data_IF_875501438254
#
_entry.id   IF_875501438254
#
_cell.length_a   1.000
_cell.length_b   1.000
_cell.length_c   1.000
_cell.angle_alpha   90.00
_cell.angle_beta   90.00
_cell.angle_gamma   90.00
#
_symmetry.space_group_name_H-M   'P 1'
#
loop_
_entity.id
_entity.type
_entity.pdbx_description
1 polymer ?
#
# COMPACT_ATOMS: atom_id res chain seq x y z
N UNK A 1 -8.66 16.01 41.58
CA UNK A 1 -7.62 15.54 40.43
C UNK A 1 -7.93 15.00 39.17
N UNK A 2 -7.86 15.17 38.31
CA UNK A 2 -7.56 14.16 36.72
C UNK A 2 -6.73 14.00 36.84
N UNK A 3 -6.09 12.07 37.42
CA UNK A 3 -5.57 11.66 36.96
C UNK A 3 -4.90 11.35 35.42
N UNK A 4 -4.21 11.88 34.37
CA UNK A 4 -3.66 11.86 33.12
C UNK A 4 -2.79 10.72 33.70
N UNK A 5 -3.88 9.25 33.55
CA UNK A 5 -2.60 8.28 33.38
C UNK A 5 -1.67 8.23 31.69
N UNK A 6 -0.56 8.43 32.23
CA UNK A 6 0.23 8.79 31.43
C UNK A 6 0.73 7.16 30.62
N UNK A 7 -0.04 7.11 29.79
CA UNK A 7 0.12 6.15 29.04
C UNK A 7 1.60 6.11 28.37
N UNK A 8 2.60 5.50 29.02
CA UNK A 8 3.95 5.01 28.77
C UNK A 8 4.02 4.53 27.52
N UNK A 9 4.25 5.04 26.34
CA UNK A 9 4.42 3.88 25.16
C UNK A 9 5.39 3.35 25.10
N UNK A 10 5.73 2.32 24.61
CA UNK A 10 7.27 1.13 24.63
C UNK A 10 8.22 1.53 23.76
N UNK A 11 7.54 1.78 22.62
CA UNK A 11 8.30 2.75 21.13
C UNK A 11 7.47 3.68 20.25
N UNK A 12 8.36 4.31 20.03
CA UNK A 12 7.88 6.03 18.39
C UNK A 12 6.86 5.01 17.74
N UNK A 13 6.95 3.63 17.49
CA UNK A 13 5.77 2.60 16.81
C UNK A 13 4.39 2.52 17.63
N UNK A 14 4.92 2.79 18.64
CA UNK A 14 3.22 2.40 19.74
C UNK A 14 2.92 3.61 19.49
N UNK A 15 3.53 4.40 20.13
CA UNK A 15 2.85 6.17 20.28
C UNK A 15 2.06 6.02 19.13
N UNK A 16 2.79 6.07 17.67
CA UNK A 16 1.80 6.39 16.51
C UNK A 16 1.32 5.28 15.75
N UNK A 17 1.15 3.99 16.61
CA UNK A 17 -0.16 3.43 16.25
C UNK A 17 -1.00 3.55 17.04
N UNK A 18 -1.73 3.75 18.09
CA UNK A 18 -2.46 4.62 19.28
C UNK A 18 -3.32 5.98 18.80
N UNK A 19 -2.07 6.81 18.60
CA UNK A 19 -2.11 7.70 17.93
C UNK A 19 -3.40 7.63 16.47
N UNK A 20 -2.96 7.09 15.72
CA UNK A 20 -3.69 6.74 14.58
C UNK A 20 -4.85 5.26 14.79
N UNK A 21 -5.22 4.92 15.98
CA UNK A 21 -6.04 4.51 16.45
C UNK A 21 -7.22 5.44 16.93
N UNK A 22 -6.20 6.90 17.32
CA UNK A 22 -7.61 7.50 17.92
C UNK A 22 -8.45 8.70 16.48
N UNK A 23 -7.25 8.73 15.91
CA UNK A 23 -8.34 9.24 14.57
C UNK A 23 -8.28 8.54 13.59
N UNK A 24 -8.41 7.28 13.70
CA UNK A 24 -9.13 6.33 13.24
C UNK A 24 -11.25 6.25 13.25
N UNK A 25 -10.87 5.86 14.88
CA UNK A 25 -12.05 5.89 15.74
C UNK A 25 -12.80 7.59 15.38
N UNK A 26 -12.47 8.66 15.65
CA UNK A 26 -13.16 9.95 15.07
C UNK A 26 -13.15 9.61 13.67
N UNK A 27 -12.48 9.62 13.08
CA UNK A 27 -13.09 9.77 11.61
C UNK A 27 -14.22 8.39 11.09
N UNK A 28 -14.24 7.20 11.73
CA UNK A 28 -15.47 6.58 11.73
C UNK A 28 -16.83 7.08 12.70
N UNK A 29 -16.72 7.34 13.49
CA UNK A 29 -17.64 8.57 14.32
C UNK A 29 -18.35 9.97 13.47
N UNK A 30 -17.54 10.47 12.66
CA UNK A 30 -18.19 11.18 11.54
C UNK A 30 -19.17 10.92 10.88
N UNK A 31 -20.42 11.86 11.14
CA UNK A 31 -21.51 11.80 10.74
C UNK A 31 -21.90 11.50 9.54
N UNK A 32 -21.01 12.59 8.68
CA UNK A 32 -20.88 13.05 7.30
C UNK A 32 -20.20 11.85 6.45
N UNK A 33 -19.13 11.21 7.23
CA UNK A 33 -18.42 10.16 6.45
C UNK A 33 -19.48 8.97 6.08
N UNK A 34 -20.38 8.51 7.41
CA UNK A 34 -21.54 7.71 7.13
C UNK A 34 -21.95 7.41 5.55
N UNK A 35 -22.59 8.99 5.44
CA UNK A 35 -23.67 9.11 4.17
C UNK A 35 -22.74 8.44 2.74
N UNK A 36 -21.17 8.41 2.51
CA UNK A 36 -20.14 7.92 1.78
C UNK A 36 -19.86 7.02 1.57
N UNK A 37 -20.32 5.83 2.55
CA UNK A 37 -19.23 4.62 2.69
C UNK A 37 -19.86 3.82 1.55
N UNK A 38 -21.15 3.61 1.43
CA UNK A 38 -21.74 2.80 0.54
C UNK A 38 -21.89 3.17 -1.13
N UNK A 39 -21.55 4.71 -0.88
CA UNK A 39 -21.49 5.15 -2.37
C UNK A 39 -19.93 5.31 -2.84
N UNK A 40 -18.71 5.07 -1.56
CA UNK A 40 -17.73 4.90 -1.99
C UNK A 40 -16.82 3.45 -2.14
N UNK A 41 -17.89 2.50 -1.26
CA UNK A 41 -17.30 1.02 -1.41
C UNK A 41 -17.35 0.62 -2.93
N UNK A 42 -16.28 0.08 -3.11
CA UNK A 42 -15.70 -0.86 -4.72
C UNK A 42 -16.11 -2.18 -3.68
N UNK A 43 -16.44 -3.27 -4.72
CA UNK A 43 -16.61 -4.45 -5.09
C UNK A 43 -15.58 -4.99 -6.26
N UNK A 44 -14.98 -5.96 -5.97
CA UNK A 44 -14.06 -6.55 -6.68
C UNK A 44 -14.86 -7.48 -7.46
N UNK A 45 -15.71 -7.48 -7.53
CA UNK A 45 -16.50 -8.47 -8.13
C UNK A 45 -17.26 -8.39 -9.40
N UNK A 46 -17.50 -6.67 -9.34
CA UNK A 46 -18.33 -6.05 -10.99
C UNK A 46 -17.01 -5.24 -11.45
N UNK A 47 -15.68 -5.09 -10.92
CA UNK A 47 -14.71 -4.71 -11.31
C UNK A 47 -14.66 -5.04 -12.96
N UNK A 48 -14.42 -6.28 -13.49
CA UNK A 48 -14.40 -6.59 -14.55
C UNK A 48 -15.92 -6.55 -15.41
N UNK A 49 -16.47 -5.41 -15.11
CA UNK A 49 -18.66 -5.60 -15.79
C UNK A 49 -18.71 -6.94 -15.40
N UNK A 50 -18.32 -8.16 -14.90
CA UNK A 50 -19.24 -9.22 -14.93
C UNK A 50 -20.22 -8.86 -13.85
N UNK A 51 -21.38 -9.80 -14.05
CA UNK A 51 -22.27 -10.15 -13.11
C UNK A 51 -22.01 -10.65 -11.83
N UNK A 52 -22.38 -10.80 -10.50
CA UNK A 52 -21.93 -11.46 -9.87
C UNK A 52 -22.70 -13.01 -9.96
N UNK A 53 -23.42 -13.23 -10.75
CA UNK A 53 -23.88 -14.45 -10.72
C UNK A 53 -22.81 -15.21 -11.76
N UNK A 54 -21.97 -14.49 -12.00
CA UNK A 54 -20.94 -15.43 -13.62
C UNK A 54 -20.22 -15.76 -12.64
N UNK A 55 -19.78 -15.82 -11.34
CA UNK A 55 -18.79 -16.02 -10.78
C UNK A 55 -18.42 -17.53 -9.56
N UNK A 56 -17.41 -17.74 -10.00
CA UNK A 56 -16.89 -19.34 -9.14
C UNK A 56 -16.39 -19.20 -7.95
N UNK A 57 -16.10 -17.49 -7.39
CA UNK A 57 -15.71 -17.51 -5.97
C UNK A 57 -15.43 -16.24 -5.54
N UNK A 58 -15.31 -15.85 -4.07
CA UNK A 58 -14.98 -14.81 -3.85
C UNK A 58 -14.06 -14.33 -3.04
N UNK A 59 -12.71 -15.58 -3.20
CA UNK A 59 -11.76 -15.07 -2.79
C UNK A 59 -10.58 -13.58 -3.70
N UNK A 60 -10.71 -12.94 -2.97
CA UNK A 60 -9.81 -11.78 -3.14
C UNK A 60 -9.15 -12.00 -4.33
N UNK A 61 -7.73 -12.95 -3.61
CA UNK A 61 -6.49 -13.06 -4.64
C UNK A 61 -6.82 -13.35 -5.86
N UNK A 62 -7.92 -14.73 -5.90
CA UNK A 62 -8.32 -14.65 -7.82
C UNK A 62 -9.29 -13.57 -8.40
N UNK A 63 -10.26 -12.65 -7.40
CA UNK A 63 -10.48 -11.82 -8.23
C UNK A 63 -9.55 -10.87 -8.81
N UNK A 64 -9.01 -10.63 -8.01
CA UNK A 64 -7.79 -10.02 -8.88
C UNK A 64 -6.77 -10.15 -9.74
N UNK A 65 -6.33 -11.62 -9.63
CA UNK A 65 -5.64 -12.32 -10.82
C UNK A 65 -6.83 -12.23 -12.12
N UNK A 66 -8.38 -12.62 -12.20
CA UNK A 66 -8.93 -12.31 -13.21
C UNK A 66 -9.26 -11.19 -13.45
N UNK A 67 -9.31 -10.04 -12.72
CA UNK A 67 -8.77 -8.80 -12.77
C UNK A 67 -7.96 -8.42 -13.97
N UNK A 68 -6.75 -8.89 -13.78
CA UNK A 68 -5.78 -8.77 -14.74
C UNK A 68 -5.43 -9.63 -15.44
N UNK A 69 -6.12 -10.64 -15.87
CA UNK A 69 -5.99 -11.67 -16.88
C UNK A 69 -6.69 -11.26 -17.72
N UNK A 70 -7.95 -10.58 -17.46
CA UNK A 70 -8.91 -9.81 -18.60
C UNK A 70 -8.76 -8.17 -18.97
N UNK A 71 -7.65 -7.63 -18.80
CA UNK A 71 -7.37 -6.38 -18.79
C UNK A 71 -6.21 -6.31 -19.32
N UNK A 72 -5.45 -7.45 -19.34
CA UNK A 72 -3.95 -7.51 -20.34
C UNK A 72 -3.86 -8.62 -20.97
N UNK A 73 -5.18 -8.88 -21.80
CA UNK A 73 -5.53 -9.87 -22.75
C UNK A 73 -4.63 -10.86 -22.22
N UNK A 74 -4.69 -11.41 -21.43
CA UNK A 74 -4.07 -13.21 -21.30
C UNK A 74 -2.87 -13.37 -21.74
N UNK A 75 -2.10 -12.35 -21.85
CA UNK A 75 -0.55 -12.45 -22.11
C UNK A 75 0.02 -12.80 -21.02
N UNK A 76 1.11 -13.70 -20.72
CA UNK A 76 2.04 -14.26 -19.75
C UNK A 76 3.53 -13.37 -19.62
N UNK A 77 3.09 -12.35 -20.47
CA UNK A 77 4.57 -11.58 -20.03
C UNK A 77 4.18 -10.39 -18.68
N UNK A 78 4.93 -9.51 -18.32
CA UNK A 78 4.37 -8.62 -18.01
C UNK A 78 3.92 -7.52 -18.61
N UNK A 79 2.79 -7.33 -18.68
CA UNK A 79 2.25 -6.18 -19.76
C UNK A 79 2.20 -4.59 -19.38
N UNK A 80 2.21 -3.91 -19.93
CA UNK A 80 2.69 -2.59 -19.87
C UNK A 80 2.04 -1.61 -18.18
N UNK A 81 1.26 -2.83 -17.74
CA UNK A 81 0.70 -2.30 -16.95
C UNK A 81 1.13 -3.50 -15.35
N UNK A 82 2.10 -4.04 -15.46
CA UNK A 82 2.64 -4.14 -14.25
C UNK A 82 3.21 -3.86 -13.30
N UNK A 83 2.56 -3.56 -12.10
CA UNK A 83 2.73 -2.53 -10.96
C UNK A 83 4.47 -2.36 -10.58
N UNK A 84 5.30 -3.12 -10.80
CA UNK A 84 6.33 -2.58 -10.25
C UNK A 84 7.64 -2.34 -10.83
N UNK A 85 7.44 -2.05 -12.10
CA UNK A 85 8.17 -2.10 -13.56
C UNK A 85 9.02 -3.14 -13.41
N UNK A 86 10.38 -2.74 -13.44
CA UNK A 86 11.32 -4.21 -13.21
C UNK A 86 11.67 -5.23 -11.95
N UNK A 87 11.30 -4.98 -11.38
CA UNK A 87 11.36 -5.41 -9.57
C UNK A 87 11.99 -5.70 -9.45
N UNK A 88 13.43 -5.14 -10.06
CA UNK A 88 14.88 -5.75 -9.40
C UNK A 88 15.45 -4.53 -8.96
N UNK A 89 15.00 -3.31 -8.57
CA UNK A 89 15.49 -2.04 -7.36
C UNK A 89 15.55 -2.48 -6.61
N UNK A 90 16.59 -1.94 -5.66
CA UNK A 90 17.34 -2.04 -4.25
C UNK A 90 16.19 -2.14 -2.92
N UNK A 91 15.48 -2.10 -2.44
CA UNK A 91 14.30 -2.06 -1.74
C UNK A 91 14.54 -1.62 0.26
N UNK A 92 15.71 -2.77 0.24
CA UNK A 92 16.13 -2.70 1.62
C UNK A 92 17.96 -2.95 2.05
N UNK A 93 18.17 -1.18 1.27
CA UNK A 93 19.59 -1.02 1.45
C UNK A 93 20.35 -0.92 2.90
N UNK A 94 21.08 -1.66 3.09
CA UNK A 94 22.13 -1.64 4.17
C UNK A 94 22.70 0.13 4.73
N UNK A 95 23.07 0.34 2.85
CA UNK A 95 24.06 1.04 3.30
C UNK A 95 23.56 2.90 2.80
N UNK A 96 22.42 2.48 2.64
CA UNK A 96 21.28 4.13 2.24
C UNK A 96 20.23 4.20 3.02
N UNK A 97 19.81 5.39 3.48
CA UNK A 97 19.12 5.55 4.94
C UNK A 97 17.67 5.35 3.89
N UNK A 98 17.71 6.55 2.32
CA UNK A 98 16.74 7.45 1.89
C UNK A 98 17.10 8.56 0.85
N UNK A 99 15.89 8.59 0.32
CA UNK A 99 16.03 9.92 -0.90
C UNK A 99 15.55 10.88 -0.13
N UNK A 100 16.46 12.23 0.32
CA UNK A 100 16.06 13.51 0.80
C UNK A 100 16.33 14.87 -0.05
N UNK A 101 16.20 14.34 -1.38
CA UNK A 101 16.49 15.59 -2.48
C UNK A 101 15.53 16.31 -2.72
N UNK A 102 15.17 17.47 -2.43
CA UNK A 102 13.84 18.38 -2.38
C UNK A 102 13.11 18.49 -3.45
N UNK A 103 13.42 18.66 -4.86
CA UNK A 103 12.94 18.30 -6.11
C UNK A 103 11.85 17.26 -6.67
N UNK A 104 12.55 16.08 -5.06
CA UNK A 104 11.74 14.81 -5.16
C UNK A 104 10.81 14.54 -3.83
N UNK A 105 10.34 15.25 -3.61
CA UNK A 105 9.64 15.33 -1.68
C UNK A 105 9.01 16.31 -2.30
N UNK A 106 7.73 16.68 -1.97
CA UNK A 106 6.61 17.88 -1.91
C UNK A 106 6.59 18.29 -0.79
N UNK A 107 7.01 19.37 -0.88
CA UNK A 107 7.22 20.56 0.35
C UNK A 107 8.29 20.63 0.99
N UNK A 108 9.52 19.91 0.33
CA UNK A 108 10.59 20.42 0.26
C UNK A 108 11.48 21.53 -0.75
N UNK A 109 12.39 22.22 0.27
CA UNK A 109 13.12 23.12 -0.63
C UNK A 109 14.29 23.03 -0.36
N UNK A 110 15.22 23.80 -1.42
CA UNK A 110 16.65 24.09 -1.62
C UNK A 110 17.74 24.13 -0.74
N UNK A 111 17.10 25.34 -0.27
CA UNK A 111 17.36 26.50 0.89
C UNK A 111 17.03 26.18 2.48
N UNK A 112 16.25 24.79 2.42
CA UNK A 112 15.64 24.71 3.94
C UNK A 112 16.59 23.75 4.25
N UNK A 113 16.96 23.66 6.02
CA UNK A 113 17.11 22.49 6.98
C UNK A 113 16.59 21.83 7.11
N UNK A 114 15.17 21.98 6.25
CA UNK A 114 14.29 20.58 7.18
C UNK A 114 13.54 19.69 5.86
N UNK A 115 13.30 18.65 5.89
CA UNK A 115 12.35 18.01 4.79
C UNK A 115 12.84 16.57 5.38
N UNK A 116 11.39 15.97 4.58
CA UNK A 116 11.47 14.53 4.74
C UNK A 116 12.24 13.62 3.98
N UNK A 117 12.77 12.61 4.17
CA UNK A 117 13.39 11.51 3.52
C UNK A 117 12.34 10.21 3.25
N UNK A 118 12.12 9.90 1.84
CA UNK A 118 11.35 8.98 1.62
C UNK A 118 12.71 7.41 1.52
N UNK A 119 11.79 6.38 2.16
CA UNK A 119 12.91 5.26 2.42
C UNK A 119 12.82 4.49 0.82
N UNK A 120 13.84 3.92 0.31
CA UNK A 120 14.10 2.96 -0.53
C UNK A 120 12.57 1.78 -1.04
N UNK A 121 12.14 1.41 0.01
CA UNK A 121 11.07 0.97 -0.20
C UNK A 121 10.10 1.67 -1.02
N UNK A 122 9.53 2.81 -0.13
CA UNK A 122 8.62 3.84 -0.69
C UNK A 122 9.14 4.66 -2.23
N UNK A 123 10.20 4.43 -2.72
CA UNK A 123 10.52 5.03 -3.79
C UNK A 123 10.60 4.14 -5.16
N UNK A 124 9.96 2.69 -4.66
CA UNK A 124 10.41 1.25 -5.39
C UNK A 124 8.68 0.64 -5.03
N UNK A 125 7.87 1.87 -4.57
CA UNK A 125 6.33 1.11 -4.13
C UNK A 125 5.91 0.37 -5.70
N UNK A 126 5.44 -0.71 -5.60
CA UNK A 126 4.87 -1.22 -6.88
C UNK A 126 3.05 -0.58 -7.09
N UNK A 127 3.26 0.84 -7.78
CA UNK A 127 2.21 1.76 -8.31
C UNK A 127 1.78 1.99 -10.00
N UNK A 128 2.53 1.46 -10.92
CA UNK A 128 2.63 2.15 -12.62
C UNK A 128 1.71 1.44 -12.64
N UNK A 129 0.48 0.66 -12.09
CA UNK A 129 -0.63 -0.13 -12.73
C UNK A 129 -1.49 1.19 -12.66
N UNK A 130 -1.54 2.44 -11.85
CA UNK A 130 -2.37 3.31 -11.02
C UNK A 130 -1.75 4.54 -12.21
N UNK A 131 -0.57 4.68 -12.87
CA UNK A 131 -0.94 5.77 -13.31
C UNK A 131 -0.81 5.56 -14.76
N UNK A 132 -1.32 4.93 -14.89
CA UNK A 132 -2.29 4.68 -16.75
C UNK A 132 -4.00 4.37 -16.09
N UNK A 133 -4.44 4.84 -15.08
CA UNK A 133 -5.90 4.21 -15.09
C UNK A 133 -6.83 5.75 -16.04
N UNK A 134 -7.72 4.99 -16.27
CA UNK A 134 -8.41 6.01 -17.29
C UNK A 134 -9.70 6.31 -17.35
N UNK A 135 -10.09 5.80 -15.82
CA UNK A 135 -11.86 5.40 -16.13
C UNK A 135 -12.65 6.08 -15.26
N UNK A 136 -13.85 6.78 -16.02
CA UNK A 136 -14.35 7.69 -15.23
C UNK A 136 -16.03 7.73 -14.92
N UNK A 137 -16.27 5.82 -15.10
CA UNK A 137 -17.72 6.11 -15.12
C UNK A 137 -18.60 5.10 -14.10
N UNK A 138 -19.44 4.82 -13.77
CA UNK A 138 -20.37 4.50 -12.91
C UNK A 138 -19.81 3.11 -12.09
N UNK A 139 -18.74 2.34 -12.72
CA UNK A 139 -17.76 1.27 -12.34
C UNK A 139 -16.38 2.29 -11.92
N UNK A 140 -15.92 2.95 -11.96
CA UNK A 140 -14.98 3.40 -11.31
C UNK A 140 -14.41 3.10 -10.51
N UNK A 141 -15.29 3.34 -8.78
CA UNK A 141 -14.94 2.52 -7.80
C UNK A 141 -14.34 1.52 -7.45
N UNK A 142 -15.01 0.46 -8.45
CA UNK A 142 -14.97 -0.96 -8.85
C UNK A 142 -13.76 -1.11 -9.30
N UNK A 143 -13.20 -0.44 -10.01
CA UNK A 143 -11.85 -0.63 -10.77
C UNK A 143 -10.83 -0.28 -10.55
N UNK A 144 -10.96 0.73 -9.83
CA UNK A 144 -10.01 1.73 -8.52
C UNK A 144 -9.52 0.85 -7.68
N UNK A 145 -10.85 0.05 -6.78
CA UNK A 145 -10.41 -1.25 -5.64
C UNK A 145 -9.64 -2.10 -6.44
N UNK A 146 -10.13 -2.69 -7.83
CA UNK A 146 -8.83 -4.01 -8.33
C UNK A 146 -7.78 -3.35 -9.03
N UNK A 147 -7.45 -2.35 -8.97
CA UNK A 147 -6.10 -2.07 -9.46
C UNK A 147 -5.35 -1.27 -8.41
N UNK A 148 -5.55 -1.01 -7.29
CA UNK A 148 -5.52 -0.92 -5.71
C UNK A 148 -5.28 -2.57 -5.19
N UNK A 149 -5.66 -3.08 -5.14
CA UNK A 149 -5.48 -4.42 -4.73
C UNK A 149 -3.99 -5.32 -5.70
N UNK A 150 -4.17 -4.85 -7.12
CA UNK A 150 -3.50 -5.16 -7.86
C UNK A 150 -2.37 -4.96 -7.52
N UNK A 151 -1.87 -3.59 -7.29
CA UNK A 151 -0.52 -2.82 -6.64
C UNK A 151 -0.60 -3.41 -5.31
N UNK A 152 -0.81 -3.70 -4.66
CA UNK A 152 -0.74 -4.30 -3.02
C UNK A 152 -0.83 -5.43 -2.91
N UNK A 153 -0.81 -6.23 -3.65
CA UNK A 153 -0.58 -7.75 -4.02
C UNK A 153 0.90 -8.09 -4.42
N UNK A 154 1.19 -7.39 -5.52
CA UNK A 154 2.54 -7.46 -5.86
C UNK A 154 3.70 -6.99 -5.31
N UNK A 155 3.10 -5.75 -4.23
CA UNK A 155 3.94 -4.82 -3.34
C UNK A 155 4.03 -5.82 -2.53
N UNK A 156 3.52 -6.47 -1.90
CA UNK A 156 3.14 -7.60 -1.16
C UNK A 156 4.19 -8.88 -1.27
N UNK A 157 4.27 -9.26 -2.83
CA UNK A 157 4.79 -10.58 -2.82
C UNK A 157 6.32 -10.01 -3.21
N UNK A 158 6.20 -8.80 -3.61
CA UNK A 158 8.01 -8.22 -3.85
C UNK A 158 8.40 -7.91 -2.56
N UNK A 159 8.26 -7.50 -1.46
CA UNK A 159 7.95 -7.24 -0.15
C UNK A 159 8.94 -8.32 0.53
N UNK A 160 7.96 -9.51 0.46
CA UNK A 160 8.08 -10.64 1.27
C UNK A 160 9.45 -11.28 0.46
N UNK A 161 9.63 -11.53 -1.06
CA UNK A 161 10.89 -11.78 -1.94
C UNK A 161 12.57 -11.74 -1.11
N UNK A 162 12.25 -10.03 -1.28
CA UNK A 162 13.25 -9.10 -1.40
C UNK A 162 13.44 -9.09 0.27
N UNK A 163 12.99 -9.62 0.91
CA UNK A 163 12.85 -9.22 2.98
C UNK A 163 13.64 -10.79 3.24
N UNK A 164 13.18 -11.93 2.54
CA UNK A 164 13.44 -13.14 2.88
C UNK A 164 14.70 -13.47 3.04
N UNK A 165 15.66 -12.94 1.91
CA UNK A 165 17.85 -12.84 1.87
C UNK A 165 17.88 -11.90 3.23
N UNK A 166 17.03 -10.83 3.44
CA UNK A 166 17.70 -9.49 4.57
C UNK A 166 17.09 -10.32 5.78
N UNK A 167 16.20 -10.70 5.98
CA UNK A 167 15.63 -11.39 7.26
C UNK A 167 16.66 -13.06 7.62
N UNK A 168 17.20 -13.34 6.45
CA UNK A 168 18.41 -14.75 6.84
C UNK A 168 19.14 -13.86 7.25
N UNK A 169 20.14 -12.66 6.33
CA UNK A 169 21.32 -11.98 7.19
C UNK A 169 21.23 -11.67 8.15
N UNK A 170 20.32 -10.65 8.90
CA UNK A 170 20.05 -10.44 10.20
C UNK A 170 19.31 -11.56 11.48
N UNK A 171 19.20 -12.32 10.82
CA UNK A 171 17.92 -13.74 11.83
C UNK A 171 18.59 -13.64 13.30
N UNK A 172 19.98 -13.81 13.71
CA UNK A 172 20.43 -13.41 14.47
C UNK A 172 20.45 -12.14 15.51
N UNK A 173 20.15 -11.02 14.90
CA UNK A 173 19.89 -9.50 15.21
C UNK A 173 18.51 -9.60 15.98
N UNK A 174 18.02 -10.51 16.09
CA UNK A 174 16.45 -10.28 16.55
C UNK A 174 15.44 -9.76 15.39
N UNK A 175 15.85 -9.22 14.50
CA UNK A 175 14.89 -8.43 13.43
C UNK A 175 13.85 -9.13 12.10
N UNK A 176 13.89 -10.14 12.89
CA UNK A 176 13.05 -11.23 11.73
C UNK A 176 11.43 -10.59 12.47
N UNK A 177 11.19 -10.15 12.93
CA UNK A 177 9.50 -10.36 13.34
C UNK A 177 8.82 -8.53 12.43
N UNK A 178 10.14 -8.61 11.53
CA UNK A 178 9.53 -6.61 11.03
C UNK A 178 9.05 -7.29 9.50
N UNK A 179 8.58 -8.20 9.12
CA UNK A 179 7.83 -8.72 7.47
C UNK A 179 6.79 -7.55 7.84
N UNK A 180 5.84 -8.20 8.93
CA UNK A 180 4.26 -7.10 8.78
C UNK A 180 4.33 -5.63 9.49
N UNK A 181 5.95 -5.54 9.87
CA UNK A 181 5.75 -4.12 9.84
C UNK A 181 6.10 -3.32 8.68
N UNK A 182 6.76 -3.79 7.84
CA UNK A 182 7.06 -3.45 6.47
C UNK A 182 6.05 -3.46 5.50
N UNK A 183 5.30 -4.52 5.54
CA UNK A 183 4.17 -4.25 4.65
C UNK A 183 3.25 -3.84 5.22
N UNK A 184 2.54 -3.40 6.72
CA UNK A 184 2.01 -2.19 7.39
C UNK A 184 2.62 -0.79 6.84
N UNK A 185 3.91 -0.92 6.75
CA UNK A 185 4.38 0.68 5.78
C UNK A 185 4.12 0.71 4.66
N UNK A 186 4.09 0.01 3.77
CA UNK A 186 3.62 -0.21 2.21
C UNK A 186 2.07 -0.22 2.00
N UNK A 187 1.27 -0.67 2.99
CA UNK A 187 -0.48 -0.48 3.39
C UNK A 187 -0.36 1.23 3.33
N UNK A 188 0.10 1.69 4.24
CA UNK A 188 0.21 3.16 4.73
C UNK A 188 0.98 4.15 3.70
N UNK A 189 1.85 3.54 2.75
CA UNK A 189 2.03 4.44 1.09
C UNK A 189 1.41 3.92 0.19
N UNK A 190 0.44 3.31 0.19
CA UNK A 190 -0.76 3.14 -0.90
C UNK A 190 -2.30 3.69 -0.53
N UNK A 191 -2.20 3.61 0.80
CA UNK A 191 -3.64 4.65 1.33
C UNK A 191 -3.38 6.06 1.32
#
# INVERSE_FOLDING_TARGET
>A
GGGSSQEQDESVKHMFDRIGQQVYEQVKKDADAKNYIEKLKGDLNTANGHSSETLGTTDTCTLVYKYYDDVNGGGAAPGERYPCGTGKEERFSDTLGGQCTYNRIKDSNKNDNKGACAPYRRLHLCDYNLESINNYNSNARHKLLAEVCYAAKHEGDLINTHYTPHQQKYKDTGTASQLCTVLARSFADIG
#
